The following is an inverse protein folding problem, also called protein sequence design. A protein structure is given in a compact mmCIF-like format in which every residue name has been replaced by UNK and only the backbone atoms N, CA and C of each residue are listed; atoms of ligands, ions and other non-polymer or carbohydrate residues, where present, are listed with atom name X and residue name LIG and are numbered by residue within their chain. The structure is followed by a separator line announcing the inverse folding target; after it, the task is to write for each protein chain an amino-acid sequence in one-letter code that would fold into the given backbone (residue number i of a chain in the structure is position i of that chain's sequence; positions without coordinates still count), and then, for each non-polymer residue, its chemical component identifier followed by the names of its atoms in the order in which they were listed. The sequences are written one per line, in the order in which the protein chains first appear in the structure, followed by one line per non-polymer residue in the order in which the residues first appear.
data_IF_744236191594
#
_entry.id   IF_744236191594
#
_cell.length_a   1.000
_cell.length_b   1.000
_cell.length_c   1.000
_cell.angle_alpha   90.00
_cell.angle_beta   90.00
_cell.angle_gamma   90.00
#
_symmetry.space_group_name_H-M   'P 1'
#
loop_
_entity.id
_entity.type
_entity.pdbx_description
1 polymer ?
#
# COMPACT_ATOMS: atom_id res chain seq x y z
N UNK A 1 3.24 -15.85 19.24
CA UNK A 1 4.74 -16.44 19.83
C UNK A 1 5.72 -16.37 18.66
N UNK A 2 6.13 -15.11 19.34
CA UNK A 2 7.68 -14.70 18.89
C UNK A 2 8.53 -15.76 18.33
N UNK A 3 9.44 -16.19 17.12
CA UNK A 3 10.06 -17.00 17.08
C UNK A 3 11.23 -16.22 18.25
N UNK A 4 12.09 -17.78 18.65
CA UNK A 4 12.98 -17.84 19.82
C UNK A 4 14.16 -16.98 19.30
N UNK A 5 14.35 -17.07 18.24
CA UNK A 5 16.21 -16.85 17.11
C UNK A 5 15.01 -15.62 15.95
N UNK A 6 15.68 -14.55 16.04
CA UNK A 6 15.38 -14.15 14.79
C UNK A 6 17.04 -13.45 14.15
N UNK A 7 16.93 -13.78 12.72
CA UNK A 7 18.56 -13.71 12.05
C UNK A 7 18.26 -12.49 11.25
N UNK A 8 19.11 -11.37 11.13
CA UNK A 8 19.16 -10.35 10.30
C UNK A 8 20.57 -10.27 9.60
N UNK A 9 20.44 -10.40 8.31
CA UNK A 9 22.19 -10.52 7.80
C UNK A 9 21.82 -9.07 6.65
N UNK A 10 22.81 -8.35 7.22
CA UNK A 10 23.17 -7.02 6.44
C UNK A 10 24.41 -6.67 6.14
N UNK A 11 24.30 -6.12 4.86
CA UNK A 11 25.91 -5.70 3.82
C UNK A 11 26.06 -4.13 4.54
N UNK A 12 26.82 -3.88 5.40
CA UNK A 12 27.11 -2.28 5.80
C UNK A 12 28.78 -2.00 5.60
N UNK A 13 28.95 -1.36 4.79
CA UNK A 13 30.56 -0.87 4.06
C UNK A 13 31.62 -2.09 3.89
N UNK A 14 30.72 -2.90 3.04
CA UNK A 14 31.72 -3.98 2.42
C UNK A 14 31.31 -5.67 3.43
N UNK A 15 30.85 -5.09 4.96
CA UNK A 15 31.27 -6.21 5.81
C UNK A 15 29.84 -6.79 5.77
N UNK A 16 29.93 -8.12 6.12
CA UNK A 16 28.60 -9.01 6.17
C UNK A 16 28.58 -9.23 7.74
N UNK A 17 27.53 -8.46 8.14
CA UNK A 17 26.88 -8.65 9.39
C UNK A 17 26.24 -9.47 9.53
N UNK A 18 25.79 -10.36 10.78
CA UNK A 18 24.73 -11.37 11.14
C UNK A 18 24.24 -10.86 12.46
N UNK A 19 23.24 -10.10 12.89
CA UNK A 19 22.56 -9.19 13.76
C UNK A 19 21.69 -10.52 14.71
N UNK A 20 21.54 -11.08 15.76
CA UNK A 20 20.89 -12.22 15.92
C UNK A 20 19.86 -11.91 17.22
N UNK A 21 18.97 -11.52 17.25
CA UNK A 21 17.91 -12.06 18.42
C UNK A 21 17.38 -12.63 18.86
N UNK A 22 17.13 -13.10 20.09
CA UNK A 22 17.09 -14.51 20.60
C UNK A 22 16.51 -14.52 22.09
N UNK A 23 15.13 -15.16 22.22
CA UNK A 23 14.49 -15.06 24.13
C UNK A 23 15.71 -16.18 24.86
N UNK A 24 16.24 -15.23 25.70
CA UNK A 24 16.98 -16.33 26.87
C UNK A 24 16.54 -16.83 27.52
N UNK A 25 14.91 -17.30 27.38
CA UNK A 25 13.95 -17.97 28.00
C UNK A 25 14.38 -19.85 27.74
N UNK A 26 14.80 -19.78 26.22
CA UNK A 26 14.75 -20.51 25.15
C UNK A 26 16.34 -20.90 24.86
N UNK A 27 17.09 -20.19 24.63
CA UNK A 27 18.66 -20.21 24.71
C UNK A 27 19.36 -19.84 25.11
N UNK A 28 20.60 -20.31 25.64
CA UNK A 28 21.90 -19.37 25.80
C UNK A 28 22.91 -18.85 24.74
N UNK A 29 23.62 -17.79 25.43
CA UNK A 29 24.42 -17.05 24.66
C UNK A 29 25.69 -18.01 24.02
N UNK A 30 26.04 -19.37 24.71
CA UNK A 30 26.80 -20.08 24.31
C UNK A 30 26.49 -20.70 22.43
N UNK A 31 25.15 -21.33 23.18
CA UNK A 31 24.18 -21.86 22.19
C UNK A 31 23.65 -21.15 20.60
N UNK A 32 23.97 -19.72 21.34
CA UNK A 32 23.83 -19.02 19.79
C UNK A 32 24.93 -18.76 19.26
N UNK A 33 25.94 -18.54 20.17
CA UNK A 33 27.47 -18.23 19.05
C UNK A 33 27.73 -19.61 18.58
N UNK A 34 27.55 -20.62 18.95
CA UNK A 34 27.67 -22.23 17.89
C UNK A 34 26.37 -22.19 16.96
N UNK A 35 25.09 -21.56 17.03
CA UNK A 35 24.55 -21.79 15.78
C UNK A 35 24.72 -20.52 14.92
N UNK A 36 25.10 -19.65 14.92
CA UNK A 36 25.65 -18.30 14.30
C UNK A 36 27.24 -18.65 13.72
N UNK A 37 27.98 -18.93 14.31
CA UNK A 37 29.07 -19.48 13.90
C UNK A 37 29.09 -20.82 12.92
N UNK A 38 28.37 -21.66 12.72
CA UNK A 38 27.45 -22.36 11.76
C UNK A 38 26.49 -22.15 11.14
N UNK A 39 25.91 -21.47 10.83
CA UNK A 39 25.48 -20.23 9.54
C UNK A 39 26.49 -19.80 9.22
N UNK A 40 27.22 -18.90 9.82
CA UNK A 40 27.98 -18.13 8.76
C UNK A 40 28.98 -19.22 8.01
N UNK A 41 29.70 -20.20 8.05
CA UNK A 41 29.90 -21.45 7.58
C UNK A 41 29.26 -21.92 6.55
N UNK A 42 27.96 -22.16 6.57
CA UNK A 42 27.34 -22.50 5.94
C UNK A 42 26.84 -21.75 4.27
N UNK A 43 26.77 -20.28 4.75
CA UNK A 43 26.74 -19.28 3.70
C UNK A 43 28.14 -19.18 3.36
N UNK A 44 29.46 -19.38 3.74
CA UNK A 44 30.40 -19.45 3.16
C UNK A 44 30.92 -20.66 2.26
N UNK A 45 30.51 -21.35 2.56
CA UNK A 45 30.15 -22.56 1.77
C UNK A 45 29.42 -22.68 0.15
N UNK A 46 28.19 -21.97 0.75
CA UNK A 46 27.33 -21.82 -0.49
C UNK A 46 28.00 -20.73 -1.37
N UNK A 47 28.43 -19.56 -0.91
CA UNK A 47 29.20 -19.19 -1.68
C UNK A 47 30.42 -18.80 -2.70
N UNK A 48 31.23 -20.01 -1.82
CA UNK A 48 32.24 -20.88 -2.44
C UNK A 48 31.38 -21.90 -3.59
N UNK A 49 30.52 -22.52 -3.15
CA UNK A 49 29.49 -23.44 -4.55
C UNK A 49 29.59 -22.51 -5.36
N UNK A 50 28.91 -21.59 -5.18
CA UNK A 50 28.22 -20.33 -6.41
C UNK A 50 30.12 -20.13 -7.22
N UNK A 51 30.73 -19.36 -6.46
CA UNK A 51 31.90 -19.17 -7.05
C UNK A 51 32.32 -19.91 -7.84
N UNK A 52 32.72 -21.29 -7.33
CA UNK A 52 33.07 -22.59 -8.32
C UNK A 52 32.12 -23.03 -9.18
N UNK A 53 30.85 -22.95 -9.22
CA UNK A 53 29.99 -23.52 -10.08
C UNK A 53 29.84 -22.38 -10.97
N UNK A 54 30.10 -21.29 -10.89
CA UNK A 54 30.28 -19.86 -11.82
C UNK A 54 31.18 -19.09 -12.23
N UNK A 55 32.07 -19.69 -11.83
CA UNK A 55 33.33 -19.97 -12.87
C UNK A 55 33.14 -18.94 -14.03
N UNK A 56 33.42 -17.25 -13.81
CA UNK A 56 33.59 -16.67 -15.13
C UNK A 56 32.42 -16.56 -15.87
N UNK A 57 31.58 -16.50 -15.99
CA UNK A 57 30.77 -15.74 -17.02
C UNK A 57 30.55 -14.79 -16.32
N UNK A 58 31.54 -13.88 -16.86
CA UNK A 58 31.68 -12.62 -16.92
C UNK A 58 30.84 -11.12 -17.08
N UNK A 59 30.11 -10.65 -16.18
CA UNK A 59 29.26 -9.32 -16.86
C UNK A 59 29.22 -8.86 -17.36
N UNK A 60 29.06 -8.98 -18.74
CA UNK A 60 28.61 -8.68 -19.62
C UNK A 60 26.98 -8.90 -19.78
N UNK A 61 26.33 -9.55 -19.17
CA UNK A 61 24.55 -9.41 -18.47
C UNK A 61 24.29 -8.74 -17.90
N UNK A 62 24.72 -7.45 -17.19
CA UNK A 62 24.06 -6.70 -16.03
C UNK A 62 23.54 -5.38 -16.86
N UNK A 63 23.93 -5.20 -18.11
CA UNK A 63 23.03 -4.17 -19.01
C UNK A 63 21.81 -5.44 -19.77
N UNK A 64 21.99 -6.12 -19.90
CA UNK A 64 21.11 -6.68 -20.79
C UNK A 64 19.89 -7.28 -20.35
N UNK A 65 20.32 -7.71 -18.64
CA UNK A 65 19.13 -7.66 -17.49
C UNK A 65 18.44 -6.35 -17.14
N UNK A 66 19.07 -5.18 -16.88
CA UNK A 66 18.79 -4.24 -16.74
C UNK A 66 17.47 -3.73 -18.26
N UNK A 67 18.11 -4.15 -18.98
CA UNK A 67 17.34 -3.99 -20.32
C UNK A 67 15.50 -5.01 -20.49
N UNK A 68 15.81 -5.94 -19.87
CA UNK A 68 14.94 -6.83 -20.24
C UNK A 68 13.64 -6.71 -19.07
N UNK A 69 14.16 -6.20 -17.82
CA UNK A 69 13.63 -5.83 -16.52
C UNK A 69 12.67 -4.49 -16.76
N UNK A 70 13.06 -3.71 -17.66
CA UNK A 70 12.01 -2.20 -17.46
C UNK A 70 12.32 -1.22 -16.28
N UNK A 71 13.69 -1.65 -15.59
CA UNK A 71 14.25 -0.75 -14.54
C UNK A 71 15.60 -0.08 -14.75
N UNK A 72 15.16 1.31 -15.02
CA UNK A 72 16.43 2.15 -14.88
C UNK A 72 16.82 2.94 -13.53
N UNK A 73 18.18 2.77 -12.96
CA UNK A 73 18.23 3.00 -11.96
C UNK A 73 19.38 4.33 -12.09
N UNK A 74 19.27 5.71 -11.60
CA UNK A 74 20.21 6.69 -11.64
C UNK A 74 20.65 7.01 -10.33
N UNK A 75 22.18 7.92 -10.74
CA UNK A 75 22.77 8.45 -9.21
C UNK A 75 22.53 10.08 -9.35
N UNK A 76 21.66 10.13 -10.28
CA UNK A 76 21.64 11.65 -11.00
C UNK A 76 19.95 11.78 -10.28
N UNK A 77 20.03 13.52 -9.96
CA UNK A 77 18.75 13.33 -9.96
C UNK A 77 17.97 13.75 -10.70
N UNK A 78 16.75 13.06 -10.95
CA UNK A 78 15.66 13.26 -12.32
C UNK A 78 15.40 14.44 -12.34
N UNK A 79 14.68 15.34 -11.59
CA UNK A 79 14.90 16.61 -11.96
C UNK A 79 16.20 16.97 -12.70
N UNK A 80 17.27 17.14 -12.92
CA UNK A 80 18.20 17.46 -13.33
C UNK A 80 18.37 16.56 -15.09
N UNK A 81 17.67 14.96 -14.96
CA UNK A 81 17.95 14.32 -16.32
C UNK A 81 17.24 15.05 -17.16
N UNK A 82 15.60 15.74 -16.17
CA UNK A 82 14.23 16.06 -17.18
C UNK A 82 14.67 17.39 -18.11
N UNK A 83 15.68 18.20 -16.45
CA UNK A 83 15.91 20.03 -17.51
C UNK A 83 17.35 19.72 -18.44
N UNK A 84 17.68 18.40 -18.84
CA UNK A 84 19.17 18.38 -19.37
C UNK A 84 18.18 17.76 -20.75
N UNK A 85 16.86 17.39 -21.30
CA UNK A 85 16.07 16.31 -22.04
C UNK A 85 16.96 15.56 -22.13
N UNK A 86 17.61 14.27 -20.97
CA UNK A 86 17.76 12.98 -21.33
C UNK A 86 16.65 12.13 -21.15
N UNK A 87 15.48 12.73 -20.73
CA UNK A 87 14.81 12.12 -19.75
C UNK A 87 13.37 13.19 -19.91
N UNK A 88 11.84 12.36 -20.74
CA UNK A 88 11.09 13.15 -20.99
C UNK A 88 10.07 13.48 -19.68
N UNK A 89 9.65 14.66 -19.66
CA UNK A 89 8.79 15.05 -18.36
C UNK A 89 8.35 14.32 -18.21
N UNK A 90 7.12 14.15 -16.69
CA UNK A 90 5.92 13.55 -16.50
C UNK A 90 5.03 14.24 -16.72
N UNK A 91 3.84 13.66 -16.86
CA UNK A 91 2.59 14.08 -16.84
C UNK A 91 1.87 14.59 -15.72
N UNK A 92 1.78 13.65 -14.92
CA UNK A 92 1.42 13.72 -13.44
C UNK A 92 2.43 13.14 -12.20
N UNK A 93 1.95 13.46 -10.78
CA UNK A 93 2.71 12.83 -9.48
C UNK A 93 1.59 12.65 -8.81
N UNK A 94 2.37 12.04 -7.83
CA UNK A 94 1.83 10.87 -6.86
C UNK A 94 2.48 11.61 -5.39
N UNK A 95 2.32 12.79 -4.58
CA UNK A 95 3.04 12.87 -3.13
C UNK A 95 2.83 11.96 -2.22
N UNK A 96 3.94 11.25 -1.18
CA UNK A 96 3.86 10.48 -0.35
C UNK A 96 4.86 11.07 1.31
N UNK A 97 4.48 11.03 1.77
CA UNK A 97 4.72 11.55 3.02
C UNK A 97 5.86 10.33 3.93
N UNK A 98 7.01 11.03 4.55
CA UNK A 98 7.84 10.02 4.83
C UNK A 98 7.14 8.25 6.02
N UNK A 99 7.91 7.33 5.80
CA UNK A 99 7.72 6.28 6.67
C UNK A 99 7.91 6.47 7.85
N UNK A 100 7.66 6.78 8.84
CA UNK A 100 8.16 7.08 10.24
C UNK A 100 9.73 5.71 10.74
N UNK A 101 9.24 4.30 10.08
CA UNK A 101 10.55 3.73 10.65
C UNK A 101 12.01 4.20 10.09
N UNK A 102 11.90 4.75 8.81
CA UNK A 102 13.03 4.96 8.21
C UNK A 102 14.33 5.93 9.07
N UNK A 103 13.58 6.68 9.57
CA UNK A 103 14.92 7.71 10.93
C UNK A 103 15.69 6.54 11.70
N UNK A 104 14.18 5.74 12.44
CA UNK A 104 14.80 4.98 13.05
C UNK A 104 15.74 3.92 12.67
N UNK A 105 15.74 3.39 11.72
CA UNK A 105 16.44 2.26 11.12
C UNK A 105 17.78 2.57 10.88
N UNK A 106 18.23 3.91 10.88
CA UNK A 106 19.40 4.71 10.94
C UNK A 106 19.99 5.24 11.72
N UNK A 107 19.16 5.34 12.98
CA UNK A 107 19.47 5.93 14.07
C UNK A 107 19.84 7.38 14.02
N UNK A 108 18.68 8.21 13.63
CA UNK A 108 18.69 9.19 12.96
C UNK A 108 17.91 10.26 13.35
N UNK A 109 17.54 11.37 13.64
CA UNK A 109 16.61 12.05 14.09
C UNK A 109 15.44 12.26 12.65
N UNK A 110 14.32 12.62 12.81
CA UNK A 110 13.37 12.89 11.63
C UNK A 110 14.29 13.80 11.23
N UNK A 111 14.80 14.94 11.67
CA UNK A 111 15.25 16.66 10.61
C UNK A 111 16.81 15.84 9.54
N UNK A 112 18.04 15.12 10.71
CA UNK A 112 18.74 14.50 10.42
C UNK A 112 18.41 13.72 8.92
N UNK A 113 17.72 12.92 9.14
CA UNK A 113 16.86 12.06 8.46
C UNK A 113 16.43 13.03 6.96
N UNK A 114 15.15 13.72 7.08
CA UNK A 114 15.40 15.02 6.15
C UNK A 114 16.11 15.63 5.37
N UNK A 115 16.94 15.70 6.05
CA UNK A 115 18.71 16.85 5.43
C UNK A 115 19.33 15.83 4.75
N UNK A 116 19.78 14.50 5.18
CA UNK A 116 20.83 13.60 4.58
C UNK A 116 20.02 12.99 3.40
N UNK A 117 18.91 12.38 3.44
CA UNK A 117 18.09 11.38 2.56
C UNK A 117 17.71 12.46 1.39
N UNK A 118 17.35 13.75 1.51
CA UNK A 118 16.47 14.58 0.63
C UNK A 118 16.92 16.18 0.38
N UNK A 119 17.91 16.38 1.29
CA UNK A 119 18.24 17.52 1.75
C UNK A 119 17.20 18.78 2.33
N UNK A 120 16.17 18.42 2.79
CA UNK A 120 14.78 18.88 3.15
C UNK A 120 13.72 19.29 2.33
N UNK A 121 14.03 18.95 1.20
CA UNK A 121 13.44 19.49 0.22
C UNK A 121 12.54 18.03 -0.58
N UNK A 122 11.43 17.99 -1.89
CA UNK A 122 10.80 17.68 -2.09
C UNK A 122 11.51 16.57 -2.88
N UNK A 123 11.20 15.76 -3.50
CA UNK A 123 12.43 14.70 -4.02
C UNK A 123 11.43 13.61 -4.92
N UNK A 124 11.90 13.79 -6.05
CA UNK A 124 11.11 12.58 -7.66
C UNK A 124 12.18 11.34 -7.07
N UNK A 125 11.58 10.30 -6.24
CA UNK A 125 12.23 8.87 -6.06
C UNK A 125 12.32 8.22 -7.53
N UNK A 126 11.15 8.31 -8.13
CA UNK A 126 10.78 7.39 -9.14
C UNK A 126 9.91 7.64 -9.82
N UNK A 127 9.78 7.76 -11.11
CA UNK A 127 8.83 8.06 -12.33
C UNK A 127 8.44 6.51 -13.48
N UNK A 128 6.63 6.26 -13.12
CA UNK A 128 6.24 5.22 -13.40
C UNK A 128 5.83 5.55 -14.88
N UNK A 129 6.62 4.97 -15.79
CA UNK A 129 6.20 4.60 -17.20
C UNK A 129 4.80 3.76 -17.42
N UNK A 130 3.85 4.45 -17.43
CA UNK A 130 2.42 3.73 -17.51
C UNK A 130 2.01 3.62 -19.11
N UNK A 131 0.80 2.74 -19.34
CA UNK A 131 -0.05 2.84 -20.46
C UNK A 131 -0.75 4.16 -20.39
N UNK A 132 -0.37 4.79 -19.82
CA UNK A 132 -1.80 5.81 -19.07
C UNK A 132 -1.21 7.27 -18.97
N UNK A 133 0.59 6.85 -19.32
CA UNK A 133 1.33 8.61 -19.34
C UNK A 133 2.46 8.03 -17.94
N UNK A 134 3.17 9.15 -17.88
CA UNK A 134 4.41 8.85 -16.76
C UNK A 134 4.26 9.84 -15.23
N UNK A 135 3.91 8.87 -14.78
CA UNK A 135 3.53 9.54 -12.84
C UNK A 135 5.16 9.67 -12.16
N UNK A 136 5.16 10.81 -11.71
CA UNK A 136 6.13 10.77 -10.56
C UNK A 136 6.56 10.28 -9.38
N UNK A 137 6.47 9.80 -8.40
CA UNK A 137 6.88 9.44 -7.31
C UNK A 137 7.68 10.35 -6.42
N UNK A 138 6.47 11.31 -5.27
CA UNK A 138 7.59 12.52 -4.47
C UNK A 138 7.49 12.23 -3.38
N UNK A 139 8.46 12.14 -2.87
CA UNK A 139 8.39 11.85 -1.23
C UNK A 139 8.60 13.77 -0.98
N UNK A 140 7.86 14.16 0.34
CA UNK A 140 7.25 15.46 0.94
C UNK A 140 8.77 15.64 2.28
N UNK A 141 9.47 16.03 2.78
CA UNK A 141 9.98 16.57 4.02
C UNK A 141 9.31 16.32 5.09
N UNK A 142 8.06 15.63 5.22
CA UNK A 142 7.56 15.18 6.33
C UNK A 142 7.06 13.98 6.96
N UNK A 143 7.53 13.42 8.32
CA UNK A 143 6.74 12.10 8.78
C UNK A 143 5.45 11.89 8.40
N UNK A 144 5.23 10.54 7.89
CA UNK A 144 3.90 10.69 8.03
C UNK A 144 2.95 10.81 9.77
N UNK A 145 3.51 10.35 10.45
CA UNK A 145 2.82 10.71 12.18
C UNK A 145 3.26 12.73 11.94
N UNK A 146 3.38 12.51 11.63
CA UNK A 146 3.98 14.68 11.51
C UNK A 146 2.63 15.26 10.86
N UNK A 147 2.17 14.36 10.09
CA UNK A 147 0.76 15.17 8.88
C UNK A 147 0.09 15.62 9.91
N UNK A 148 -0.77 15.63 11.12
CA UNK A 148 -1.67 15.98 11.80
C UNK A 148 -0.99 17.03 12.94
N UNK A 149 0.49 16.87 13.27
CA UNK A 149 0.81 17.88 14.28
C UNK A 149 1.36 18.89 13.69
N UNK A 150 1.85 19.19 12.83
CA UNK A 150 2.96 19.88 11.85
C UNK A 150 2.14 20.12 10.70
N UNK A 151 0.74 20.93 10.89
CA UNK A 151 -0.27 21.51 10.11
C UNK A 151 0.52 22.47 9.05
N UNK A 152 1.53 23.83 9.49
CA UNK A 152 1.88 24.62 9.02
C UNK A 152 3.26 24.16 7.67
N UNK A 153 3.89 23.00 8.75
CA UNK A 153 4.94 22.44 8.15
C UNK A 153 4.59 22.05 6.78
N UNK A 154 3.33 21.13 7.05
CA UNK A 154 2.75 20.37 6.25
C UNK A 154 2.19 21.35 4.32
N UNK A 155 1.88 22.20 4.86
CA UNK A 155 1.59 23.36 3.92
C UNK A 155 2.86 24.11 3.25
N UNK A 156 3.24 23.94 4.11
CA UNK A 156 4.65 25.00 3.21
C UNK A 156 5.38 23.86 2.29
N UNK A 157 5.56 22.80 2.84
CA UNK A 157 5.97 21.30 2.38
C UNK A 157 5.52 20.65 0.42
N UNK A 158 4.11 21.32 1.15
CA UNK A 158 3.18 20.69 -0.10
C UNK A 158 3.08 21.68 -0.92
N UNK A 159 3.29 23.56 -0.39
CA UNK A 159 3.74 24.52 -1.93
C UNK A 159 4.83 23.81 -2.45
N UNK A 160 5.79 23.89 -1.65
CA UNK A 160 6.75 23.20 -2.32
C UNK A 160 7.06 22.07 -3.48
N UNK A 161 6.34 21.15 -3.12
CA UNK A 161 5.88 19.82 -3.69
C UNK A 161 5.07 20.58 -5.06
N UNK A 162 4.27 21.27 -4.86
CA UNK A 162 3.33 21.58 -6.20
C UNK A 162 4.65 22.34 -6.99
N UNK A 163 4.95 23.57 -6.68
CA UNK A 163 6.37 23.74 -7.59
C UNK A 163 6.80 22.98 -8.17
N UNK A 164 7.39 22.26 -7.47
CA UNK A 164 8.80 20.70 -7.70
C UNK A 164 8.30 19.70 -9.03
N UNK A 165 6.84 19.63 -8.06
CA UNK A 165 5.74 18.46 -9.37
C UNK A 165 5.89 19.45 -10.75
N UNK A 166 5.41 20.70 -10.96
CA UNK A 166 4.84 21.18 -12.06
C UNK A 166 6.82 21.71 -12.80
N UNK A 167 7.76 21.99 -12.37
CA UNK A 167 9.04 21.75 -13.16
C UNK A 167 9.65 20.83 -13.64
N UNK A 168 8.96 19.26 -12.95
CA UNK A 168 8.97 18.51 -13.78
C UNK A 168 8.31 17.85 -15.08
N UNK A 169 7.26 19.00 -14.64
CA UNK A 169 5.97 18.87 -16.05
C UNK A 169 4.63 18.61 -15.50
N UNK A 170 4.47 17.81 -14.08
CA UNK A 170 3.17 17.69 -13.95
C UNK A 170 1.88 18.39 -14.02
N UNK A 171 0.77 17.98 -14.41
CA UNK A 171 -0.36 18.63 -14.74
C UNK A 171 -1.29 18.78 -13.78
N UNK A 172 -1.43 17.33 -13.55
CA UNK A 172 -2.25 16.99 -12.06
C UNK A 172 -1.20 16.43 -11.01
N UNK A 173 -1.55 16.10 -9.64
CA UNK A 173 -1.01 15.64 -8.82
C UNK A 173 -1.98 14.74 -7.61
N UNK A 174 -1.93 13.78 -7.28
CA UNK A 174 -2.32 12.83 -6.55
C UNK A 174 -1.66 13.09 -4.92
N UNK A 175 -2.49 13.26 -3.80
CA UNK A 175 -2.18 13.21 -2.44
C UNK A 175 -2.47 11.47 -1.74
N UNK A 176 -1.05 11.40 -1.52
CA UNK A 176 -1.83 9.58 -0.91
C UNK A 176 -1.11 9.43 0.26
N UNK A 177 -1.59 8.48 1.22
CA UNK A 177 -1.83 7.84 2.14
C UNK A 177 -2.53 8.72 2.96
N UNK A 178 -2.37 9.18 4.36
CA UNK A 178 -2.93 10.18 4.74
C UNK A 178 -2.77 11.84 4.92
N UNK A 179 -2.39 12.12 3.52
CA UNK A 179 -1.64 13.51 3.26
C UNK A 179 -3.24 14.19 3.18
N UNK A 180 -4.10 13.18 2.28
CA UNK A 180 -5.10 13.93 2.17
C UNK A 180 -6.03 13.79 3.50
N UNK A 181 -6.51 13.42 4.06
CA UNK A 181 -7.18 13.63 5.52
C UNK A 181 -6.17 14.92 6.33
N UNK A 182 -5.28 15.15 6.61
CA UNK A 182 -4.56 15.81 7.42
C UNK A 182 -4.84 17.40 6.12
N UNK A 183 -5.44 17.21 5.16
CA UNK A 183 -5.52 18.79 4.39
C UNK A 183 -6.83 18.91 4.17
N UNK A 184 -7.74 18.25 5.01
CA UNK A 184 -9.02 17.97 5.18
C UNK A 184 -9.38 17.50 3.32
N UNK A 185 -9.37 16.75 3.24
CA UNK A 185 -9.55 16.38 1.50
C UNK A 185 -9.08 17.01 0.75
N UNK A 186 -8.26 18.12 0.75
CA UNK A 186 -7.17 19.07 -0.14
C UNK A 186 -8.74 20.02 0.01
N UNK A 187 -8.90 20.45 0.75
CA UNK A 187 -10.25 21.38 1.04
C UNK A 187 -8.92 22.91 1.89
N UNK A 188 -8.09 22.37 2.40
CA UNK A 188 -7.26 23.22 3.02
C UNK A 188 -6.10 23.71 1.97
N UNK A 189 -5.87 23.43 0.46
CA UNK A 189 -4.80 23.13 0.34
C UNK A 189 -5.16 24.73 -0.64
N UNK A 190 -3.99 25.57 -0.97
CA UNK A 190 -4.74 27.02 -1.28
C UNK A 190 -4.77 26.55 -3.21
N UNK A 191 -5.82 26.87 -3.52
CA UNK A 191 -5.98 27.01 -5.73
C UNK A 191 -5.19 28.19 -5.71
N UNK A 192 -3.85 27.75 -6.90
CA UNK A 192 -3.31 28.68 -7.55
C UNK A 192 -3.82 28.11 -8.68
N UNK A 193 -4.02 28.82 -9.77
CA UNK A 193 -3.58 28.19 -11.15
C UNK A 193 -2.61 28.12 -11.68
N UNK A 194 -1.55 28.37 -11.08
CA UNK A 194 0.06 28.40 -11.40
C UNK A 194 0.67 26.91 -10.69
N UNK A 195 -0.34 26.13 -10.14
CA UNK A 195 -0.20 24.74 -9.41
C UNK A 195 -0.65 23.55 -10.40
N UNK A 196 0.05 22.61 -10.54
CA UNK A 196 -0.93 21.38 -10.99
C UNK A 196 -2.56 21.13 -10.23
N UNK A 197 -3.48 20.42 -11.10
CA UNK A 197 -4.95 20.12 -10.35
C UNK A 197 -4.62 19.27 -8.80
N UNK A 198 -4.59 19.25 -8.06
CA UNK A 198 -4.63 18.51 -7.32
C UNK A 198 -6.46 17.81 -6.96
N UNK A 199 -5.80 16.29 -7.02
CA UNK A 199 -6.67 14.99 -6.72
C UNK A 199 -6.47 14.23 -4.93
N UNK A 200 -6.87 13.84 -4.52
CA UNK A 200 -6.89 12.84 -3.12
C UNK A 200 -6.70 11.47 -3.51
N UNK A 201 -7.17 11.23 -4.33
CA UNK A 201 -7.07 9.40 -5.11
C UNK A 201 -8.25 8.83 -4.32
N UNK A 202 -9.20 9.50 -3.44
CA UNK A 202 -10.23 8.50 -2.86
C UNK A 202 -11.51 7.92 -3.82
N UNK A 203 -11.75 8.62 -4.78
CA UNK A 203 -12.75 7.99 -5.62
C UNK A 203 -11.99 7.18 -6.39
N UNK A 204 -10.59 7.17 -7.22
CA UNK A 204 -9.80 5.83 -7.78
C UNK A 204 -9.81 4.87 -6.63
N UNK A 205 -9.46 5.35 -5.39
CA UNK A 205 -9.17 4.25 -4.63
C UNK A 205 -10.28 2.91 -3.93
N UNK A 206 -11.71 4.08 -3.75
CA UNK A 206 -12.80 3.35 -3.39
C UNK A 206 -13.00 2.68 -4.39
N UNK A 207 -13.26 3.25 -6.28
CA UNK A 207 -13.65 1.98 -7.14
C UNK A 207 -12.36 0.78 -7.04
N UNK A 208 -11.14 0.89 -6.87
CA UNK A 208 -10.04 -0.55 -7.00
C UNK A 208 -10.43 -1.21 -5.82
N UNK A 209 -10.99 -0.47 -4.30
CA UNK A 209 -11.44 -1.49 -3.62
C UNK A 209 -12.81 -2.74 -3.66
N UNK A 210 -13.96 -1.94 -3.97
CA UNK A 210 -15.11 -2.59 -5.09
C UNK A 210 -14.69 -3.65 -6.10
N UNK A 211 -13.41 -3.36 -6.88
CA UNK A 211 -13.36 -4.31 -7.87
C UNK A 211 -12.40 -5.72 -7.46
N UNK A 212 -12.08 -4.96 -5.98
CA UNK A 212 -10.93 -6.12 -5.56
C UNK A 212 -12.00 -7.02 -5.10
N UNK A 213 -12.88 -6.58 -4.51
CA UNK A 213 -14.24 -7.01 -3.46
C UNK A 213 -14.52 -7.96 -4.54
N UNK A 214 -15.45 -7.46 -5.66
CA UNK A 214 -16.12 -8.24 -6.97
C UNK A 214 -15.18 -9.16 -7.69
N UNK A 215 -14.01 -9.34 -7.94
CA UNK A 215 -12.97 -10.13 -8.42
C UNK A 215 -13.01 -11.64 -6.97
N UNK A 216 -12.27 -11.06 -5.84
CA UNK A 216 -12.27 -12.06 -4.90
C UNK A 216 -13.96 -12.87 -4.58
N UNK A 217 -15.04 -12.27 -4.79
CA UNK A 217 -16.35 -12.93 -4.66
C UNK A 217 -16.25 -14.00 -6.01
N UNK A 218 -15.97 -13.27 -7.10
CA UNK A 218 -15.87 -14.19 -8.07
C UNK A 218 -15.20 -15.23 -8.73
N UNK A 219 -14.02 -15.66 -7.96
CA UNK A 219 -13.15 -16.39 -7.83
C UNK A 219 -13.36 -17.38 -6.60
N UNK A 220 -13.78 -16.92 -5.93
CA UNK A 220 -14.23 -17.94 -4.34
C UNK A 220 -15.56 -17.90 -4.43
N UNK A 221 -16.37 -17.74 -5.71
CA UNK A 221 -18.02 -18.06 -5.50
C UNK A 221 -18.62 -17.81 -4.48
N UNK A 222 -18.12 -16.94 -3.39
CA UNK A 222 -18.94 -16.52 -2.65
C UNK A 222 -19.82 -15.23 -3.67
N UNK A 223 -20.78 -14.84 -2.08
CA UNK A 223 -21.76 -13.61 -3.02
C UNK A 223 -21.99 -12.58 -1.81
N UNK A 224 -22.18 -11.60 -1.99
CA UNK A 224 -22.12 -10.65 -1.09
C UNK A 224 -23.85 -10.61 0.00
N UNK A 225 -24.90 -11.33 -1.21
CA UNK A 225 -26.04 -11.37 0.10
C UNK A 225 -25.60 -12.22 1.32
N UNK A 226 -24.72 -13.04 1.02
CA UNK A 226 -24.76 -14.52 2.33
C UNK A 226 -23.75 -13.79 3.18
N UNK A 227 -23.02 -12.75 3.15
CA UNK A 227 -22.14 -12.31 3.90
C UNK A 227 -22.17 -11.37 5.24
N UNK A 228 -21.43 -11.50 6.11
CA UNK A 228 -21.47 -10.50 7.48
C UNK A 228 -20.49 -9.33 7.06
N UNK A 229 -20.82 -8.01 6.32
CA UNK A 229 -19.64 -7.02 6.26
C UNK A 229 -19.64 -6.79 7.13
N UNK A 230 -18.52 -6.46 7.83
CA UNK A 230 -17.49 -5.25 8.74
C UNK A 230 -16.89 -4.28 7.81
N UNK A 231 -16.82 -2.87 8.09
CA UNK A 231 -15.88 -2.35 7.82
C UNK A 231 -15.78 -0.91 8.99
N UNK A 232 -14.44 -0.64 8.78
CA UNK A 232 -13.56 -0.36 10.37
C UNK A 232 -12.96 0.25 9.54
N UNK A 233 -13.38 1.79 9.72
CA UNK A 233 -13.12 3.46 9.75
C UNK A 233 -13.99 4.02 8.61
N UNK A 234 -14.83 4.61 9.40
CA UNK A 234 -15.77 5.07 8.20
C UNK A 234 -15.32 7.05 8.20
N UNK A 235 -14.27 7.08 7.29
CA UNK A 235 -13.90 8.09 6.78
C UNK A 235 -13.92 7.43 5.44
N UNK A 236 -13.78 9.04 4.14
CA UNK A 236 -14.33 9.16 3.16
C UNK A 236 -13.94 7.67 1.88
N UNK A 237 -13.08 7.47 2.75
CA UNK A 237 -13.16 5.43 1.70
C UNK A 237 -14.03 4.33 2.35
N UNK A 238 -13.78 4.38 3.49
CA UNK A 238 -14.44 3.73 3.97
C UNK A 238 -16.30 3.68 3.78
N UNK A 239 -16.75 5.47 3.81
CA UNK A 239 -17.77 5.55 3.61
C UNK A 239 -18.68 5.06 2.12
N UNK A 240 -17.20 5.86 1.42
CA UNK A 240 -17.91 5.75 0.15
C UNK A 240 -17.83 4.23 -0.62
N UNK A 241 -16.81 3.74 -0.15
CA UNK A 241 -16.96 1.82 0.01
C UNK A 241 -18.08 0.82 0.04
N UNK A 242 -19.00 1.48 1.22
CA UNK A 242 -19.98 1.23 1.46
C UNK A 242 -21.40 1.09 0.74
N UNK A 243 -21.08 2.45 0.18
CA UNK A 243 -22.09 3.18 -0.56
C UNK A 243 -22.24 2.75 -1.92
N UNK A 244 -20.92 2.53 -2.67
CA UNK A 244 -20.38 1.89 -4.05
C UNK A 244 -21.12 0.25 -4.04
N UNK A 245 -20.57 -0.44 -2.44
CA UNK A 245 -20.69 -2.26 -2.36
C UNK A 245 -22.39 -2.32 -2.50
N UNK A 246 -23.29 -0.83 -2.15
CA UNK A 246 -25.04 -1.14 -1.63
C UNK A 246 -25.32 -0.73 -3.51
N UNK A 247 -24.61 -0.23 -4.05
CA UNK A 247 -24.89 0.34 -5.44
C UNK A 247 -24.91 -0.74 -6.38
N UNK A 248 -23.86 -1.58 -6.51
CA UNK A 248 -23.23 -2.30 -7.79
C UNK A 248 -22.85 -3.82 -7.36
N UNK A 249 -23.14 -3.89 -5.85
CA UNK A 249 -22.97 -5.64 -5.52
C UNK A 249 -24.39 -5.61 -4.95
N UNK A 250 -24.71 -7.29 -4.57
CA UNK A 250 -25.97 -7.79 -4.08
C UNK A 250 -25.66 -7.28 -2.36
N UNK A 251 -26.96 -6.72 -1.89
CA UNK A 251 -26.34 -6.19 -0.30
C UNK A 251 -26.02 -6.96 0.63
N UNK A 252 -25.21 -6.60 1.57
CA UNK A 252 -25.08 -7.86 2.30
C UNK A 252 -26.25 -8.61 3.20
N UNK A 253 -26.04 -9.19 3.96
CA UNK A 253 -27.18 -9.84 5.20
C UNK A 253 -26.95 -9.07 6.26
N UNK A 254 -26.16 -8.42 6.77
CA UNK A 254 -25.37 -7.86 8.05
C UNK A 254 -24.42 -6.94 7.50
N UNK A 255 -24.55 -5.64 8.14
CA UNK A 255 -23.80 -4.41 8.16
C UNK A 255 -23.28 -4.18 9.44
N UNK A 256 -21.81 -4.63 10.03
CA UNK A 256 -21.04 -3.93 11.37
C UNK A 256 -20.41 -2.49 10.68
N UNK A 257 -20.90 -1.28 11.41
CA UNK A 257 -20.10 0.07 10.89
C UNK A 257 -19.05 -0.23 12.29
N UNK A 258 -18.07 -0.05 12.29
CA UNK A 258 -17.11 0.32 13.11
C UNK A 258 -16.05 0.88 13.06
N UNK A 259 -15.61 2.22 13.93
CA UNK A 259 -14.75 3.32 13.82
C UNK A 259 -14.62 4.18 15.20
N UNK A 260 -14.14 4.68 15.80
CA UNK A 260 -13.40 5.34 16.62
C UNK A 260 -14.87 6.14 17.43
N UNK A 261 -15.09 5.90 18.98
CA UNK A 261 -15.84 6.40 19.64
C UNK A 261 -16.44 7.70 19.66
N UNK A 262 -15.39 9.17 19.17
CA UNK A 262 -15.94 10.32 18.74
C UNK A 262 -17.11 10.57 17.43
N UNK A 263 -16.91 9.11 16.58
CA UNK A 263 -17.95 9.01 15.51
C UNK A 263 -18.80 8.51 16.01
N UNK A 264 -19.69 8.41 16.97
CA UNK A 264 -20.73 7.49 17.21
C UNK A 264 -22.02 8.55 16.33
N UNK A 265 -21.72 9.44 16.61
CA UNK A 265 -23.02 10.42 15.75
C UNK A 265 -23.10 10.14 14.22
N UNK A 266 -21.62 10.14 13.79
CA UNK A 266 -21.58 9.85 12.35
C UNK A 266 -22.21 8.86 12.16
N UNK A 267 -21.47 7.94 12.45
CA UNK A 267 -22.28 6.25 12.28
C UNK A 267 -23.82 6.31 12.47
N UNK A 268 -24.30 6.73 13.20
CA UNK A 268 -25.98 6.69 13.35
C UNK A 268 -26.46 7.39 12.23
N UNK A 269 -25.90 8.64 11.61
CA UNK A 269 -25.98 9.11 10.74
C UNK A 269 -25.97 8.59 9.15
N UNK A 270 -24.95 7.79 8.96
CA UNK A 270 -24.29 6.75 8.18
C UNK A 270 -25.37 5.95 7.71
N UNK A 271 -25.42 4.89 8.94
CA UNK A 271 -26.70 3.48 9.32
C UNK A 271 -28.32 4.68 9.04
N UNK A 272 -28.51 5.51 8.87
CA UNK A 272 -29.49 6.37 8.77
C UNK A 272 -29.88 6.15 7.01
N UNK A 273 -28.69 6.99 6.29
CA UNK A 273 -28.16 7.16 4.76
C UNK A 273 -28.45 5.47 4.11
N UNK A 274 -28.08 4.61 4.81
CA UNK A 274 -27.84 3.00 4.27
C UNK A 274 -29.21 2.51 3.71
N UNK A 275 -30.23 3.04 5.42
CA UNK A 275 -31.51 2.67 5.91
C UNK A 275 -32.50 3.25 4.10
N UNK A 276 -32.24 4.53 4.27
CA UNK A 276 -33.23 5.13 3.29
C UNK A 276 -32.29 4.87 1.95
N UNK A 277 -31.51 4.75 1.61
CA UNK A 277 -31.05 3.98 0.16
C UNK A 277 -32.00 2.36 -0.38
N UNK A 278 -32.75 2.23 0.44
CA UNK A 278 -33.29 0.79 0.56
C UNK A 278 -32.78 -0.38 1.52
N UNK A 279 -31.69 -0.56 1.75
CA UNK A 279 -31.10 -1.90 2.72
C UNK A 279 -31.99 -2.16 3.79
N UNK A 280 -32.18 -3.27 3.56
CA UNK A 280 -33.21 -4.26 4.33
C UNK A 280 -32.81 -5.27 5.66
N UNK A 281 -31.74 -5.08 5.60
CA UNK A 281 -30.69 -5.94 6.44
C UNK A 281 -30.25 -5.25 7.48
N UNK A 282 -29.70 -6.28 8.34
CA UNK A 282 -29.36 -5.56 10.04
C UNK A 282 -27.92 -4.57 9.77
N UNK A 283 -28.42 -3.58 10.42
CA UNK A 283 -27.19 -2.64 10.41
C UNK A 283 -26.99 -2.38 12.11
N UNK A 284 -25.46 -2.81 12.14
CA UNK A 284 -25.00 -2.50 13.65
C UNK A 284 -23.90 -1.83 13.77
N UNK A 285 -24.00 -1.01 15.11
CA UNK A 285 -22.74 0.02 15.05
C UNK A 285 -22.01 -0.33 16.21
N UNK A 286 -20.68 -0.46 15.84
CA UNK A 286 -19.63 -0.78 17.11
C UNK A 286 -18.52 0.24 17.28
N UNK A 287 -17.83 0.24 18.07
CA UNK A 287 -16.79 1.35 18.21
C UNK A 287 -15.08 0.65 18.54
N UNK A 288 -14.68 0.87 18.06
CA UNK A 288 -12.89 1.00 18.13
C UNK A 288 -12.31 1.90 19.26
N UNK A 289 -11.43 1.16 20.19
CA UNK A 289 -9.80 2.02 20.90
C UNK A 289 -8.95 1.72 20.43
N UNK A 290 -7.85 0.76 21.11
CA UNK A 290 -7.17 0.25 20.52
C UNK A 290 -7.13 -1.15 20.09
N UNK A 291 -8.34 -1.81 19.70
CA UNK A 291 -9.09 -2.69 19.58
C UNK A 291 -10.46 -2.99 19.27
N UNK A 292 -10.91 -3.56 18.16
CA UNK A 292 -11.88 -3.49 17.63
C UNK A 292 -12.78 -4.01 18.60
N UNK A 293 -14.19 -4.02 18.47
CA UNK A 293 -14.92 -4.40 19.48
C UNK A 293 -15.49 -6.17 19.19
N UNK A 294 -16.00 -6.85 20.19
CA UNK A 294 -16.38 -8.57 19.65
C UNK A 294 -17.44 -9.02 18.35
N UNK A 295 -18.37 -7.79 18.44
CA UNK A 295 -19.20 -7.96 17.29
C UNK A 295 -18.43 -7.85 15.92
N UNK A 296 -17.11 -7.24 15.74
CA UNK A 296 -16.73 -7.31 14.65
C UNK A 296 -16.27 -8.71 14.07
N UNK A 297 -16.03 -9.83 14.78
CA UNK A 297 -15.14 -10.82 14.74
C UNK A 297 -16.26 -11.52 14.39
N UNK A 298 -17.65 -11.54 14.46
CA UNK A 298 -18.61 -11.89 13.45
C UNK A 298 -18.72 -12.13 12.44
N UNK A 299 -17.99 -11.22 11.94
CA UNK A 299 -18.12 -10.51 10.09
C UNK A 299 -17.38 -12.33 9.50
N UNK A 300 -17.68 -11.94 8.01
CA UNK A 300 -17.23 -13.15 7.07
C UNK A 300 -16.21 -12.64 6.24
N UNK A 301 -16.63 -10.98 5.39
CA UNK A 301 -15.85 -10.08 4.48
C UNK A 301 -16.03 -8.69 5.75
N UNK A 302 -14.33 -8.67 5.58
CA UNK A 302 -14.11 -7.17 6.86
C UNK A 302 -13.41 -6.08 5.83
N UNK A 303 -13.34 -4.95 5.48
CA UNK A 303 -13.13 -4.11 5.12
C UNK A 303 -12.14 -3.26 5.57
N UNK A 304 -10.88 -2.77 5.58
CA UNK A 304 -10.45 -1.89 6.68
C UNK A 304 -10.03 -0.79 5.57
N UNK A 305 -10.33 0.90 6.45
CA UNK A 305 -10.36 1.65 5.48
C UNK A 305 -10.13 2.87 6.75
N UNK A 306 -8.57 2.92 7.63
CA UNK A 306 -8.17 3.52 9.00
C UNK A 306 -7.03 3.55 8.95
N UNK A 307 -6.06 4.23 9.63
CA UNK A 307 -4.59 4.55 10.21
C UNK A 307 -4.18 4.40 11.21
N UNK A 308 -5.20 3.33 11.91
CA UNK A 308 -4.72 2.76 13.21
C UNK A 308 -4.31 1.26 12.73
N UNK A 309 -2.95 0.69 12.94
CA UNK A 309 -2.51 -0.30 12.77
C UNK A 309 -3.26 -1.54 13.94
N UNK A 310 -2.95 -3.13 13.56
CA UNK A 310 -2.85 -3.36 14.22
C UNK A 310 -4.93 -4.03 15.44
N UNK A 311 -5.61 -3.21 14.93
CA UNK A 311 -6.50 -3.20 15.30
C UNK A 311 -7.57 -4.77 15.69
N UNK A 312 -7.22 -6.07 14.83
CA UNK A 312 -7.34 -6.92 14.97
C UNK A 312 -6.83 -8.38 15.46
N UNK A 313 -7.29 -8.98 16.25
CA UNK A 313 -6.42 -9.94 16.72
C UNK A 313 -6.83 -10.95 15.52
N UNK A 314 -5.65 -11.68 15.26
CA UNK A 314 -5.85 -12.38 14.29
C UNK A 314 -6.31 -13.76 14.94
N UNK A 315 -5.99 -14.01 15.98
CA UNK A 315 -6.95 -15.10 16.66
C UNK A 315 -8.15 -15.18 16.68
N UNK A 316 -8.82 -14.24 16.74
CA UNK A 316 -10.41 -14.12 17.04
C UNK A 316 -10.41 -13.95 16.00
N UNK A 317 -10.27 -14.10 14.71
CA UNK A 317 -10.66 -13.87 13.13
C UNK A 317 -11.48 -15.23 12.99
N UNK A 318 -12.48 -15.24 13.00
CA UNK A 318 -13.56 -16.57 12.46
C UNK A 318 -12.91 -17.08 11.03
N UNK A 319 -12.79 -18.88 10.74
CA UNK A 319 -12.26 -19.32 9.90
C UNK A 319 -13.21 -18.98 8.75
N UNK A 320 -12.65 -19.01 7.11
CA UNK A 320 -13.09 -18.05 5.96
C UNK A 320 -13.47 -16.91 5.65
N UNK A 321 -13.44 -15.90 6.91
CA UNK A 321 -13.29 -14.78 7.08
C UNK A 321 -12.08 -14.15 5.82
N UNK A 322 -12.74 -13.28 4.58
CA UNK A 322 -11.69 -12.27 3.99
C UNK A 322 -11.39 -11.15 4.49
N UNK A 323 -10.49 -10.72 4.03
CA UNK A 323 -10.09 -9.47 5.07
C UNK A 323 -9.67 -8.55 3.84
N UNK A 324 -9.98 -7.56 3.10
CA UNK A 324 -10.12 -6.68 2.32
C UNK A 324 -9.37 -5.26 2.54
N UNK A 325 -8.03 -4.84 3.18
CA UNK A 325 -7.43 -4.09 3.89
C UNK A 325 -7.24 -2.84 2.93
N UNK A 326 -7.31 -1.67 3.41
CA UNK A 326 -7.00 -0.26 2.64
C UNK A 326 -6.14 0.29 3.84
N UNK A 327 -6.08 0.12 4.51
CA UNK A 327 -5.26 0.94 5.47
C UNK A 327 -4.16 1.03 5.65
N UNK A 328 -3.54 2.06 6.50
CA UNK A 328 -2.27 2.27 6.14
C UNK A 328 -1.21 2.83 7.25
N UNK A 329 -0.76 2.36 8.67
CA UNK A 329 -0.85 0.85 8.52
C UNK A 329 -1.59 -0.02 8.57
N UNK A 330 -1.32 -1.81 7.69
CA UNK A 330 -2.72 -2.46 8.10
C UNK A 330 -3.17 -2.76 9.79
N UNK A 331 -4.54 -2.89 9.58
CA UNK A 331 -5.20 -3.22 10.58
C UNK A 331 -4.84 -4.75 11.36
N UNK A 332 -4.76 -5.29 10.67
CA UNK A 332 -3.81 -6.71 11.22
C UNK A 332 -2.72 -6.50 11.62
N UNK A 333 -2.05 -7.58 12.65
CA UNK A 333 -0.30 -8.04 11.92
C UNK A 333 -0.03 -8.62 11.05
N UNK A 334 0.73 -8.58 10.12
CA UNK A 334 0.62 -9.24 8.67
C UNK A 334 1.22 -10.70 8.83
N UNK A 335 2.67 -10.49 9.78
CA UNK A 335 2.88 -11.68 10.10
C UNK A 335 2.38 -12.87 10.71
N UNK A 336 1.58 -12.48 11.52
CA UNK A 336 0.16 -13.80 12.25
C UNK A 336 -0.50 -13.75 11.50
N UNK A 337 -0.79 -12.92 10.06
CA UNK A 337 -2.42 -13.42 9.35
C UNK A 337 -1.53 -14.40 8.17
N UNK A 338 -0.24 -14.02 7.65
CA UNK A 338 0.45 -15.22 6.59
C UNK A 338 1.07 -16.37 7.68
N UNK A 339 1.01 -16.30 8.72
CA UNK A 339 1.44 -17.77 9.28
C UNK A 339 0.20 -18.31 9.30
N UNK A 340 -0.86 -17.70 10.19
CA UNK A 340 -2.53 -18.32 9.79
C UNK A 340 -2.89 -18.84 8.45
N UNK A 341 -2.82 -18.69 7.88
CA UNK A 341 -2.84 -18.57 5.87
C UNK A 341 -1.80 -19.52 5.55
N UNK A 342 -0.71 -20.10 6.03
CA UNK A 342 0.17 -20.61 5.79
C UNK A 342 -0.32 -21.69 6.40
N UNK A 343 -0.58 -21.95 7.39
CA UNK A 343 -0.67 -23.07 8.24
C UNK A 343 -2.40 -23.48 8.83
N UNK A 344 -3.03 -22.55 8.74
CA UNK A 344 -4.84 -23.22 9.22
C UNK A 344 -5.73 -23.31 7.90
N UNK A 345 -5.11 -22.13 6.89
CA UNK A 345 -5.49 -22.02 5.45
C UNK A 345 -7.09 -21.77 5.40
N UNK A 346 -7.65 -20.80 6.44
CA UNK A 346 -8.81 -20.07 6.96
C UNK A 346 -8.91 -18.60 6.97
N UNK A 347 -7.79 -18.24 6.61
CA UNK A 347 -8.40 -16.46 6.40
C UNK A 347 -7.14 -16.30 5.12
N UNK A 348 -7.95 -15.05 4.63
CA UNK A 348 -8.16 -14.77 3.21
C UNK A 348 -7.61 -12.82 3.48
N UNK A 349 -6.33 -12.78 3.45
CA UNK A 349 -6.02 -10.54 3.42
C UNK A 349 -5.46 -10.81 2.11
N UNK A 350 -6.48 -9.22 1.77
CA UNK A 350 -5.69 -8.48 0.81
C UNK A 350 -5.58 -7.57 0.91
N UNK A 351 -4.31 -6.68 0.11
CA UNK A 351 -4.52 -5.11 -0.18
C UNK A 351 -5.62 -4.36 -0.85
N UNK A 352 -6.36 -3.32 -0.34
CA UNK A 352 -7.80 -3.10 -1.16
C UNK A 352 -7.80 -2.17 -2.41
N UNK A 353 -6.26 -1.24 -1.88
CA UNK A 353 -6.23 -0.47 -2.68
C UNK A 353 -5.42 0.15 -3.97
N UNK A 354 -4.81 -1.68 -4.60
CA UNK A 354 -4.09 -1.58 -5.60
C UNK A 354 -4.79 -2.20 -7.03
N UNK A 355 -4.42 -1.50 -7.81
CA UNK A 355 -5.45 -1.80 -9.51
C UNK A 355 -3.88 -2.79 -10.42
N UNK A 356 -4.62 -3.34 -11.27
CA UNK A 356 -4.01 -4.07 -12.54
C UNK A 356 -4.25 -3.05 -14.05
N UNK A 357 -2.80 -2.74 -14.52
CA UNK A 357 -3.21 -1.88 -15.86
C UNK A 357 -3.47 -2.73 -17.07
N UNK A 358 -2.78 -3.99 -16.79
CA UNK A 358 -3.03 -5.44 -17.79
C UNK A 358 -1.79 -5.40 -18.67
N UNK A 359 -0.76 -4.07 -18.40
CA UNK A 359 0.38 -3.95 -19.13
C UNK A 359 1.72 -3.45 -18.37
N UNK A 360 2.80 -3.81 -18.63
CA UNK A 360 4.04 -3.90 -17.80
C UNK A 360 4.24 -2.20 -17.69
N UNK A 361 4.82 -1.66 -16.49
CA UNK A 361 5.11 -0.60 -16.09
C UNK A 361 6.51 -0.64 -16.18
N UNK A 362 7.02 0.35 -16.69
CA UNK A 362 8.56 1.00 -16.26
C UNK A 362 8.67 1.74 -15.71
N UNK A 363 10.40 1.64 -15.11
CA UNK A 363 10.84 2.34 -13.72
C UNK A 363 11.82 2.70 -13.76
N UNK A 364 11.47 4.87 -14.05
CA UNK A 364 13.37 5.32 -13.75
C UNK A 364 13.44 6.15 -12.31
N UNK A 365 14.28 5.52 -11.78
CA UNK A 365 14.44 5.56 -10.68
C UNK A 365 15.82 6.30 -10.26
N UNK A 366 15.55 7.20 -8.92
CA UNK A 366 16.47 7.85 -8.70
C UNK A 366 17.39 6.98 -7.45
N UNK A 367 18.68 6.47 -6.79
CA UNK A 367 19.42 6.03 -6.36
C UNK A 367 19.19 6.58 -5.03
N UNK A 368 18.77 6.75 -3.73
CA UNK A 368 18.43 7.16 -2.72
C UNK A 368 18.97 6.47 -1.61
N UNK A 369 19.86 5.78 -1.30
CA UNK A 369 20.35 5.49 -0.24
C UNK A 369 19.45 4.99 0.75
N UNK A 370 19.39 6.12 1.64
CA UNK A 370 18.59 6.47 3.10
C UNK A 370 17.12 6.13 2.84
N UNK A 371 16.37 6.85 2.01
CA UNK A 371 15.19 6.54 1.97
C UNK A 371 14.62 5.10 1.10
N UNK A 372 15.39 4.36 0.02
CA UNK A 372 15.29 2.98 0.14
C UNK A 372 16.23 1.73 1.05
N UNK A 373 16.24 2.38 2.31
CA UNK A 373 16.57 1.61 3.40
C UNK A 373 17.91 0.83 2.84
N UNK A 374 18.83 1.92 2.69
CA UNK A 374 20.08 1.41 2.29
C UNK A 374 20.44 0.42 1.74
N UNK A 375 19.39 0.34 0.23
CA UNK A 375 19.87 -0.98 -0.77
C UNK A 375 20.58 -0.42 -1.40
N UNK A 376 21.57 -1.36 -1.98
CA UNK A 376 22.36 -1.38 -3.02
C UNK A 376 21.54 -1.44 -4.21
N UNK A 377 22.11 -0.40 -5.08
CA UNK A 377 21.53 -0.27 -6.36
C UNK A 377 21.03 -1.71 -7.58
N UNK A 378 21.65 -2.90 -7.02
CA UNK A 378 21.46 -4.08 -7.80
C UNK A 378 20.22 -4.95 -6.84
N UNK A 379 20.62 -4.17 -5.25
CA UNK A 379 19.27 -5.21 -4.33
C UNK A 379 18.05 -4.13 -4.65
N UNK A 380 17.96 -3.12 -4.83
CA UNK A 380 16.89 -2.14 -5.32
C UNK A 380 16.40 -2.68 -6.31
N UNK A 381 16.84 -3.06 -7.48
CA UNK A 381 16.70 -3.58 -9.06
C UNK A 381 15.69 -4.64 -8.54
N UNK A 382 16.77 -5.53 -7.61
CA UNK A 382 15.61 -7.42 -7.56
C UNK A 382 14.51 -6.63 -6.70
N UNK A 383 14.70 -5.97 -5.53
CA UNK A 383 13.23 -5.37 -4.48
C UNK A 383 12.13 -5.14 -6.07
N UNK A 384 12.17 -3.80 -6.75
CA UNK A 384 11.59 -3.66 -7.45
C UNK A 384 10.56 -4.61 -8.71
N UNK A 385 11.94 -5.72 -9.18
CA UNK A 385 11.60 -6.67 -9.76
C UNK A 385 10.43 -8.07 -9.30
N UNK A 386 10.64 -7.67 -8.34
CA UNK A 386 9.79 -8.73 -7.43
C UNK A 386 8.56 -8.65 -7.05
N UNK A 387 7.72 -7.34 -7.30
CA UNK A 387 6.43 -7.26 -7.69
C UNK A 387 6.09 -7.00 -9.15
N UNK A 388 4.62 -7.59 -9.14
CA UNK A 388 4.23 -7.92 -10.43
C UNK A 388 4.53 -6.78 -11.28
N UNK A 389 5.30 -6.41 -12.18
CA UNK A 389 4.76 -5.09 -13.01
C UNK A 389 3.74 -3.96 -13.91
N UNK A 390 2.75 -4.94 -13.74
CA UNK A 390 1.47 -4.32 -14.54
C UNK A 390 0.65 -3.71 -13.02
N UNK A 391 1.01 -3.62 -11.81
CA UNK A 391 0.35 -2.99 -10.60
C UNK A 391 0.73 -1.76 -10.31
N UNK A 392 -0.52 -1.05 -9.85
CA UNK A 392 -0.16 -0.04 -9.16
C UNK A 392 -0.99 0.76 -7.87
N UNK A 393 -0.58 1.18 -6.97
CA UNK A 393 -1.42 1.86 -5.95
C UNK A 393 -2.75 3.08 -6.50
N UNK A 394 -4.07 2.38 -6.37
CA UNK A 394 -4.80 3.53 -7.49
C UNK A 394 -5.12 4.73 -7.30
N UNK A 395 -4.33 5.30 -5.19
CA UNK A 395 -4.12 6.53 -5.47
C UNK A 395 -3.25 7.18 -6.27
N UNK A 396 -2.41 6.45 -6.28
CA UNK A 396 -1.22 7.47 -7.05
C UNK A 396 -1.73 7.37 -8.34
N UNK A 397 -2.15 6.25 -9.25
CA UNK A 397 -3.02 6.73 -10.47
C UNK A 397 -3.74 7.25 -10.57
N UNK A 398 -4.51 7.69 -9.70
CA UNK A 398 -5.59 8.86 -9.80
C UNK A 398 -5.29 9.95 -10.20
N UNK A 399 -3.77 10.30 -10.32
CA UNK A 399 -3.39 11.79 -10.76
C UNK A 399 -3.14 11.82 -12.34
N UNK A 400 -3.33 10.58 -12.68
CA UNK A 400 -3.06 10.35 -14.54
C UNK A 400 -4.58 10.56 -14.76
N UNK A 401 -5.64 10.15 -14.22
CA UNK A 401 -7.38 10.70 -14.71
C UNK A 401 -7.79 11.87 -15.33
N UNK A 402 -7.72 12.44 -14.83
CA UNK A 402 -8.13 13.65 -15.25
C UNK A 402 -7.53 14.22 -16.65
N UNK A 403 -6.26 13.56 -16.80
CA UNK A 403 -6.00 14.29 -17.94
C UNK A 403 -5.99 13.36 -18.60
N UNK A 404 -6.63 11.81 -18.93
CA UNK A 404 -6.63 10.76 -19.85
C UNK A 404 -8.48 10.93 -20.10
N UNK A 405 -9.16 11.50 -19.59
CA UNK A 405 -10.52 11.46 -19.22
C UNK A 405 -11.25 12.33 -19.04
N UNK A 406 -12.85 12.91 -18.82
CA UNK A 406 -13.44 13.84 -18.75
C UNK A 406 -13.28 13.54 -16.60
N UNK A 407 -13.48 12.99 -16.63
CA UNK A 407 -13.07 13.07 -15.22
C UNK A 407 -12.64 13.97 -14.20
N UNK A 408 -13.56 14.85 -13.32
CA UNK A 408 -12.94 16.06 -12.66
C UNK A 408 -11.44 15.48 -11.69
N UNK A 409 -10.78 15.87 -11.03
CA UNK A 409 -10.10 15.68 -9.77
C UNK A 409 -11.03 15.77 -8.52
N UNK A 410 -10.91 14.58 -7.79
CA UNK A 410 -11.80 14.13 -6.38
C UNK A 410 -11.14 15.00 -5.46
N UNK A 411 -11.82 15.80 -5.19
CA UNK A 411 -11.78 17.17 -3.79
C UNK A 411 -13.02 16.57 -2.97
N UNK A 412 -12.74 16.56 -1.41
CA UNK A 412 -13.72 16.57 -0.09
C UNK A 412 -13.80 15.39 -0.50
N UNK A 413 -15.10 14.56 0.56
CA UNK A 413 -15.55 13.39 0.71
C UNK A 413 -16.53 13.03 -0.92
N UNK A 414 -16.25 12.28 -1.73
CA UNK A 414 -16.27 11.62 -3.04
C UNK A 414 -17.94 11.42 -2.62
N UNK A 415 -18.60 11.48 -3.57
CA UNK A 415 -20.12 11.49 -3.44
C UNK A 415 -20.50 10.18 -4.34
N UNK A 416 -21.26 9.17 -4.44
CA UNK A 416 -21.61 8.11 -5.19
C UNK A 416 -21.55 8.21 -6.13
N UNK A 417 -22.47 9.66 -7.44
CA UNK A 417 -22.29 9.58 -8.92
C UNK A 417 -20.83 9.77 -9.09
N UNK A 418 -20.02 10.51 -8.76
CA UNK A 418 -18.15 10.84 -8.56
C UNK A 418 -17.75 9.49 -8.38
N UNK A 419 -17.93 8.70 -7.15
CA UNK A 419 -17.22 7.29 -7.65
C UNK A 419 -17.88 6.27 -8.71
N UNK A 420 -18.61 6.37 -8.66
CA UNK A 420 -19.71 4.82 -10.35
C UNK A 420 -18.60 5.38 -11.14
N UNK A 421 -18.48 7.29 -11.77
CA UNK A 421 -17.30 7.20 -12.67
C UNK A 421 -16.40 6.75 -12.85
N UNK A 422 -15.41 6.64 -11.73
CA UNK A 422 -14.09 6.15 -11.62
C UNK A 422 -14.28 4.81 -11.51
N UNK A 423 -15.46 4.05 -11.11
CA UNK A 423 -15.65 2.56 -10.76
C UNK A 423 -15.93 2.51 -12.51
N UNK A 424 -16.44 3.32 -13.28
CA UNK A 424 -16.92 2.55 -14.46
C UNK A 424 -15.62 3.30 -15.81
N UNK A 425 -15.30 3.53 -15.44
CA UNK A 425 -13.71 4.77 -16.32
C UNK A 425 -12.77 3.04 -15.77
N UNK A 426 -12.61 2.56 -14.54
CA UNK A 426 -11.62 1.63 -14.57
C UNK A 426 -12.19 0.41 -15.37
N UNK A 427 -13.54 -0.50 -15.15
CA UNK A 427 -14.20 -0.92 -16.06
C UNK A 427 -14.40 -0.90 -17.67
N UNK A 428 -14.58 0.04 -18.04
CA UNK A 428 -14.28 0.05 -20.00
C UNK A 428 -12.60 0.54 -20.03
N UNK A 429 -11.61 0.77 -19.82
CA UNK A 429 -10.06 0.94 -19.66
C UNK A 429 -9.58 -0.83 -19.44
N UNK A 430 -9.89 -1.35 -18.81
CA UNK A 430 -9.32 -2.81 -18.91
C UNK A 430 -8.74 -2.81 -17.90
N UNK A 431 -8.97 -1.91 -16.83
CA UNK A 431 -8.39 -1.94 -15.20
C UNK A 431 -8.80 -2.33 -14.89
N UNK A 432 -8.34 -3.40 -13.76
CA UNK A 432 -8.62 -4.90 -13.30
C UNK A 432 -8.78 -4.45 -11.37
N UNK A 433 -9.39 -5.55 -10.61
CA UNK A 433 -8.77 -4.95 -9.20
C UNK A 433 -7.33 -6.33 -9.17
N UNK A 434 -6.49 -6.15 -8.42
CA UNK A 434 -5.33 -6.78 -7.98
C UNK A 434 -5.56 -7.19 -6.79
N UNK A 435 -4.77 -8.72 -6.66
CA UNK A 435 -4.49 -9.72 -5.39
C UNK A 435 -2.89 -9.14 -4.79
N UNK A 436 -2.65 -7.94 -5.39
CA UNK A 436 -1.74 -7.24 -4.46
C UNK A 436 -1.34 -7.35 -3.19
N UNK A 437 -0.63 -7.16 -2.50
CA UNK A 437 -0.33 -7.10 -1.79
C UNK A 437 0.84 -8.24 -0.70
N UNK A 438 0.01 -9.25 -0.45
CA UNK A 438 0.34 -10.84 0.11
C UNK A 438 -0.13 -11.72 -0.53
N UNK A 439 -0.54 -11.48 -1.54
CA UNK A 439 -1.08 -13.19 -2.52
C UNK A 439 0.20 -13.63 -2.99
N UNK A 440 1.44 -13.29 -2.96
CA UNK A 440 2.87 -13.93 -3.63
C UNK A 440 3.78 -14.63 -2.33
N UNK A 441 2.60 -13.82 -1.35
CA UNK A 441 3.47 -14.62 0.01
C UNK A 441 2.31 -15.69 0.70
N UNK A 442 1.54 -16.07 -0.17
CA UNK A 442 0.19 -16.91 0.57
C UNK A 442 0.33 -18.57 -0.33
N UNK A 443 -0.17 -19.68 0.26
CA UNK A 443 0.77 -21.00 -0.63
C UNK A 443 -0.33 -20.64 -1.70
N UNK A 444 -0.09 -21.40 -3.08
CA UNK A 444 -0.46 -21.05 -4.19
C UNK A 444 -2.21 -21.54 -4.79
N UNK A 445 -2.66 -22.94 -3.47
CA UNK A 445 -3.71 -23.35 -3.87
C UNK A 445 -4.37 -23.05 -2.65
N UNK A 446 -4.61 -21.58 -1.93
CA UNK A 446 -5.07 -21.16 -0.75
C UNK A 446 -6.10 -20.33 -1.18
N UNK A 447 -6.12 -20.03 -2.22
CA UNK A 447 -7.77 -19.21 -3.11
C UNK A 447 -8.64 -20.63 -3.11
N UNK A 448 -7.94 -21.66 -3.65
CA UNK A 448 -8.33 -22.81 -4.66
C UNK A 448 -9.20 -23.87 -2.64
N UNK A 449 -8.99 -23.91 -1.49
CA UNK A 449 -9.25 -24.35 -0.55
C UNK A 449 -10.50 -22.77 -0.13
N UNK A 450 -10.33 -22.11 -0.15
CA UNK A 450 -11.54 -20.96 0.02
C UNK A 450 -12.99 -21.28 -0.60
N UNK A 451 -12.73 -22.20 -2.52
CA UNK A 451 -13.33 -22.48 -3.68
C UNK A 451 -14.26 -23.97 -2.70
N UNK A 452 -13.45 -24.66 -1.94
CA UNK A 452 -13.72 -26.46 -2.19
C UNK A 452 -14.73 -25.78 -0.24
N UNK A 453 -14.24 -25.16 0.67
CA UNK A 453 -15.20 -24.97 1.01
C UNK A 453 -16.85 -25.21 0.72
N UNK A 454 -17.35 -24.36 -0.36
CA UNK A 454 -18.54 -24.47 -0.51
C UNK A 454 -19.01 -25.74 -1.32
N UNK A 455 -18.39 -26.99 -1.19
CA UNK A 455 -19.03 -27.83 -1.71
C UNK A 455 -19.12 -28.99 -1.00
N UNK A 456 -18.83 -28.54 0.44
CA UNK A 456 -19.28 -29.61 1.51
C UNK A 456 -20.05 -29.18 2.07
N UNK A 457 -21.23 -28.53 1.89
CA UNK A 457 -22.89 -28.91 2.25
C UNK A 457 -23.42 -30.72 0.81
N UNK A 458 -23.07 -31.68 2.28
CA UNK A 458 -24.33 -32.56 2.00
C UNK A 458 -24.83 -32.71 3.72
#
# INVERSE_FOLDING_TARGET
ASYPINIDCLIIKNKFRVITVYDKNFYTLEEIVVFIKHFIHQIKNIANYIHHKHGVQKMKNISSFANESGIEIHDVSLLKLIATNKIPKIDSAAFYALPIDLANKFSMTEEDFCNESINNEPVCELILDTPYGRIGVIHIPIFYERLFEQENKLHSVLDDALIYSKTLGARCISLTGLIPSATNYALNIKSDPAYPMITTGHGATTAALVMNIEHILNITGRKMEQEILSIIGLGSIGVSTLKLILDVLPSPRKIILCDILKKKDELEKIKLQVINSGYLGEILITQSHSAVADEVYEATFIIGATYISNLLNTNLIKPNTIIVDDSSPNIFNLSEILERACKKQDVYAVQGGAISLGQDIKYTVQHLPLLQDGLSKIDLQKHIASFPANIIAACSFSSIIPLISKLPPSQGIVDLPDIKNYYKFFKENSIDGSFLGYSHLYPSDLLRRFKILKSGKK
#
